data_IF_906643690125
#
_entry.id   IF_906643690125
#
_cell.length_a   1.000
_cell.length_b   1.000
_cell.length_c   1.000
_cell.angle_alpha   90.00
_cell.angle_beta   90.00
_cell.angle_gamma   90.00
#
_symmetry.space_group_name_H-M   'P 1'
#
loop_
_entity.id
_entity.type
_entity.pdbx_description
1 polymer ?
#
# COMPACT_ATOMS: atom_id res chain seq x y z
N UNK A 1 -8.90 22.49 -10.28
CA UNK A 1 -10.08 21.94 -8.75
C UNK A 1 -9.57 20.95 -8.69
N UNK A 2 -10.01 20.51 -6.94
CA UNK A 2 -9.34 19.36 -6.17
C UNK A 2 -10.24 18.65 -6.24
N UNK A 3 -9.44 17.32 -6.52
CA UNK A 3 -10.64 16.24 -6.31
C UNK A 3 -10.93 15.98 -4.97
N UNK A 4 -12.84 15.86 -4.48
CA UNK A 4 -12.97 15.52 -2.87
C UNK A 4 -12.34 14.21 -2.83
N UNK A 5 -11.61 14.36 -1.48
CA UNK A 5 -11.50 13.07 -0.72
C UNK A 5 -12.52 11.76 -0.87
N UNK A 6 -11.92 10.63 -1.16
CA UNK A 6 -12.64 9.81 -0.87
C UNK A 6 -12.59 8.71 0.46
N UNK A 7 -14.04 9.48 0.88
CA UNK A 7 -13.58 8.69 2.93
C UNK A 7 -15.11 7.79 2.68
N UNK A 8 -15.22 6.50 3.07
CA UNK A 8 -16.38 5.82 2.96
C UNK A 8 -15.79 4.45 3.43
N UNK A 9 -16.83 3.35 3.05
CA UNK A 9 -16.42 2.19 3.13
C UNK A 9 -16.32 1.56 1.82
N UNK A 10 -15.51 0.59 1.53
CA UNK A 10 -15.14 0.12 0.92
C UNK A 10 -15.63 -0.29 -0.54
N UNK A 11 -16.84 -0.14 -0.09
CA UNK A 11 -18.27 -0.41 -1.43
C UNK A 11 -18.47 0.89 -1.97
N UNK A 12 -18.34 1.97 -0.96
CA UNK A 12 -18.74 3.29 -1.49
C UNK A 12 -17.34 3.55 -2.23
N UNK A 13 -16.65 3.81 -1.76
CA UNK A 13 -15.09 4.17 -2.50
C UNK A 13 -15.06 2.91 -4.06
N UNK A 14 -15.21 1.83 -3.78
CA UNK A 14 -15.20 1.45 -5.52
C UNK A 14 -16.30 1.73 -6.07
N UNK A 15 -17.57 2.01 -6.02
CA UNK A 15 -19.15 2.77 -6.42
C UNK A 15 -18.24 4.08 -7.07
N UNK A 16 -17.76 5.02 -6.24
CA UNK A 16 -17.52 6.63 -6.37
C UNK A 16 -15.79 5.58 -7.41
N UNK A 17 -15.36 4.99 -7.75
CA UNK A 17 -13.95 4.76 -8.50
C UNK A 17 -14.47 4.16 -9.75
N UNK A 18 -15.21 3.73 -9.86
CA UNK A 18 -15.91 3.10 -10.90
C UNK A 18 -16.83 3.98 -11.82
N UNK A 19 -17.51 4.65 -10.94
CA UNK A 19 -18.44 6.36 -11.79
C UNK A 19 -17.34 7.07 -12.45
N UNK A 20 -16.37 7.23 -12.28
CA UNK A 20 -14.75 7.98 -12.17
C UNK A 20 -14.04 7.59 -13.92
N UNK A 21 -14.00 8.56 -14.72
CA UNK A 21 -13.65 8.22 -16.06
C UNK A 21 -11.98 8.07 -16.16
N UNK A 22 -11.46 9.00 -14.70
CA UNK A 22 -9.95 9.18 -14.89
C UNK A 22 -9.49 7.80 -14.38
N UNK A 23 -10.12 6.29 -13.80
CA UNK A 23 -9.64 5.95 -12.99
C UNK A 23 -8.97 4.80 -14.06
N UNK A 24 -9.84 4.81 -14.97
CA UNK A 24 -9.26 4.00 -16.90
C UNK A 24 -7.72 4.66 -17.24
N UNK A 25 -7.50 5.64 -16.65
CA UNK A 25 -6.12 6.31 -17.30
C UNK A 25 -5.25 6.27 -16.14
N UNK A 26 -5.60 6.00 -15.16
CA UNK A 26 -4.03 5.80 -14.44
C UNK A 26 -4.23 4.29 -14.13
N UNK A 27 -2.87 3.77 -13.67
CA UNK A 27 -2.20 2.54 -13.52
C UNK A 27 -2.19 2.45 -11.79
N UNK A 28 -2.12 3.42 -10.72
CA UNK A 28 -1.73 3.70 -9.27
C UNK A 28 -2.82 4.28 -8.28
N UNK A 29 -2.77 4.13 -7.61
CA UNK A 29 -3.85 4.75 -7.29
C UNK A 29 -3.47 4.63 -5.18
N UNK A 30 -2.94 6.06 -4.72
CA UNK A 30 -2.64 6.46 -3.69
C UNK A 30 -3.71 6.88 -2.71
N UNK A 31 -3.75 5.78 -1.96
CA UNK A 31 -4.46 5.76 -0.46
C UNK A 31 -3.41 6.98 0.99
N UNK A 32 -4.17 8.14 1.04
CA UNK A 32 -4.10 8.98 2.02
C UNK A 32 -4.47 8.21 3.55
N UNK A 33 -3.97 7.57 4.21
CA UNK A 33 -4.66 7.23 5.77
C UNK A 33 -4.04 8.58 6.74
N UNK A 34 -5.19 8.82 7.55
CA UNK A 34 -4.95 9.85 8.83
C UNK A 34 -3.98 9.17 9.42
N UNK A 35 -3.21 10.03 10.34
CA UNK A 35 -1.75 9.66 11.11
C UNK A 35 -2.59 9.29 12.59
N UNK A 36 -3.76 9.74 12.78
CA UNK A 36 -4.29 9.30 13.61
C UNK A 36 -4.88 7.91 14.19
N UNK A 37 -5.47 7.02 12.87
CA UNK A 37 -5.95 5.75 13.07
C UNK A 37 -5.05 5.10 13.69
N UNK A 38 -5.21 3.63 14.36
CA UNK A 38 -5.08 3.48 15.56
C UNK A 38 -4.44 1.68 13.99
N UNK A 39 -3.30 1.30 14.49
CA UNK A 39 -2.66 0.50 13.69
C UNK A 39 -3.52 -1.13 13.33
N UNK A 40 -4.32 -1.42 14.25
CA UNK A 40 -5.19 -2.19 13.85
C UNK A 40 -5.89 -1.47 12.82
N UNK A 41 -6.77 -0.60 12.24
CA UNK A 41 -7.45 0.31 11.52
C UNK A 41 -6.58 0.54 9.95
N UNK A 42 -5.20 0.31 10.17
CA UNK A 42 -4.51 0.64 9.08
C UNK A 42 -4.48 -0.37 8.26
N UNK A 43 -3.90 -1.98 9.15
CA UNK A 43 -4.27 -2.85 8.51
C UNK A 43 -5.52 -3.17 7.93
N UNK A 44 -6.23 -3.25 8.49
CA UNK A 44 -7.92 -3.51 7.82
C UNK A 44 -8.48 -3.06 6.93
N UNK A 45 -7.86 -1.60 6.62
CA UNK A 45 -8.06 -0.58 5.36
C UNK A 45 -7.27 -0.90 4.77
N UNK A 46 -6.20 -1.14 4.76
CA UNK A 46 -5.22 -2.13 3.64
C UNK A 46 -5.56 -3.58 3.43
N UNK A 47 -5.92 -4.02 3.57
CA UNK A 47 -6.24 -5.87 3.67
C UNK A 47 -7.51 -5.30 2.98
N UNK A 48 -8.58 -4.89 3.00
CA UNK A 48 -9.67 -4.33 2.41
C UNK A 48 -9.75 -4.20 1.33
N UNK A 49 -8.59 -2.87 1.46
CA UNK A 49 -8.58 -2.10 -0.17
C UNK A 49 -8.04 -3.52 -0.82
N UNK A 50 -6.80 -4.18 -0.67
CA UNK A 50 -6.19 -5.49 -1.36
C UNK A 50 -6.98 -6.35 -1.76
N UNK A 51 -7.64 -6.45 -1.36
CA UNK A 51 -8.85 -7.80 -1.28
C UNK A 51 -10.10 -7.86 -1.54
N UNK A 52 -10.24 -6.51 -1.71
CA UNK A 52 -12.37 -5.87 -2.01
C UNK A 52 -11.68 -5.00 -3.53
N UNK A 53 -11.00 -4.18 -3.08
CA UNK A 53 -11.39 -2.72 -4.00
C UNK A 53 -9.85 -3.19 -5.32
N UNK A 54 -8.74 -3.74 -5.12
CA UNK A 54 -7.90 -3.84 -6.11
C UNK A 54 -8.52 -4.97 -6.58
N UNK A 55 -9.11 -6.31 -6.36
CA UNK A 55 -9.55 -7.21 -7.23
C UNK A 55 -11.20 -6.71 -8.14
N UNK A 56 -12.37 -5.85 -7.17
CA UNK A 56 -12.90 -5.34 -8.19
C UNK A 56 -12.76 -4.50 -9.69
N UNK A 57 -11.29 -3.96 -9.57
CA UNK A 57 -10.55 -3.13 -10.32
C UNK A 57 -10.09 -3.92 -11.15
N UNK A 58 -9.81 -5.29 -10.96
CA UNK A 58 -9.36 -5.88 -12.49
C UNK A 58 -7.45 -5.74 -12.18
N UNK A 59 -7.25 -5.07 -10.79
CA UNK A 59 -5.55 -4.78 -10.23
C UNK A 59 -5.31 -6.74 -9.28
N UNK A 60 -4.11 -6.89 -10.20
CA UNK A 60 -3.98 -8.28 -9.69
C UNK A 60 -2.84 -7.78 -8.55
N UNK A 61 -2.46 -7.77 -7.32
CA UNK A 61 -0.91 -7.41 -6.81
C UNK A 61 -0.08 -7.95 -7.30
N UNK A 62 1.14 -7.24 -7.37
CA UNK A 62 2.10 -7.94 -7.96
C UNK A 62 2.62 -9.03 -7.16
N UNK A 63 2.71 -9.84 -7.34
CA UNK A 63 3.14 -11.55 -6.98
C UNK A 63 4.18 -10.86 -6.04
N UNK A 64 3.93 -11.19 -4.80
CA UNK A 64 4.94 -10.46 -3.92
C UNK A 64 6.63 -11.21 -4.11
N UNK A 65 6.94 -11.62 -5.20
CA UNK A 65 8.07 -12.52 -5.20
C UNK A 65 9.50 -11.44 -5.48
N UNK A 66 9.90 -11.63 -4.21
CA UNK A 66 11.19 -10.62 -4.14
C UNK A 66 11.35 -9.50 -4.64
N UNK A 67 10.84 -8.44 -3.87
CA UNK A 67 11.79 -7.89 -3.18
C UNK A 67 12.92 -8.45 -2.30
N UNK A 68 13.93 -9.39 -3.07
CA UNK A 68 15.16 -9.58 -2.60
C UNK A 68 15.21 -8.98 -1.70
N UNK A 69 15.21 -8.72 -0.23
CA UNK A 69 16.60 -8.12 0.09
C UNK A 69 17.45 -8.93 0.11
N UNK A 70 18.60 -8.67 -0.87
CA UNK A 70 19.87 -8.98 -1.11
C UNK A 70 20.43 -8.51 0.68
N UNK A 71 20.14 -9.75 1.30
CA UNK A 71 20.76 -9.79 2.96
C UNK A 71 22.47 -9.20 1.81
N UNK A 72 23.11 -8.10 2.47
CA UNK A 72 24.42 -7.91 2.07
C UNK A 72 24.39 -9.09 3.37
N UNK A 73 25.53 -9.97 1.98
CA UNK A 73 26.79 -11.06 2.11
C UNK A 73 27.43 -10.38 3.93
N UNK A 74 27.05 -11.45 4.78
CA UNK A 74 27.89 -11.79 5.75
C UNK A 74 29.19 -10.33 5.68
N UNK A 75 29.16 -9.34 6.33
CA UNK A 75 29.91 -8.53 7.14
C UNK A 75 30.93 -9.10 7.82
N UNK A 76 32.52 -10.08 8.06
CA UNK A 76 32.87 -10.78 8.99
C UNK A 76 33.22 -9.42 10.27
N UNK A 77 32.27 -8.95 11.33
CA UNK A 77 32.31 -8.81 12.57
C UNK A 77 34.17 -9.33 13.01
N UNK A 78 34.39 -8.20 12.28
CA UNK A 78 35.47 -7.34 13.03
C UNK A 78 35.42 -6.26 13.88
N UNK A 79 34.62 -7.02 15.04
CA UNK A 79 35.08 -5.57 16.12
C UNK A 79 36.35 -5.44 16.25
N UNK A 80 37.34 -4.92 15.53
CA UNK A 80 38.55 -4.41 16.38
C UNK A 80 38.11 -2.83 16.99
N UNK A 81 38.02 -3.37 18.29
CA UNK A 81 38.02 -2.33 19.03
C UNK A 81 39.75 -2.28 19.88
N UNK A 82 40.33 -1.27 19.01
CA UNK A 82 41.38 -0.71 19.87
C UNK A 82 40.53 -0.02 20.99
N UNK A 83 40.68 -0.40 22.13
CA UNK A 83 40.82 0.32 23.75
C UNK A 83 41.85 -0.29 24.61
N UNK A 84 43.40 0.12 24.82
CA UNK A 84 44.42 0.44 25.41
C UNK A 84 45.22 -0.92 24.93
#
# INVERSE_FOLDING_TARGET
MSVPDLVGSADEIIARLLEDPVLCQVSELRLELPYDLPFENYQQILEDVVTRVALELGWRPADAQGSQLTTPAELPVRYAQARR
#
